data_IF_890804264456
#
_entry.id   IF_890804264456
#
_cell.length_a   1.000
_cell.length_b   1.000
_cell.length_c   1.000
_cell.angle_alpha   90.00
_cell.angle_beta   90.00
_cell.angle_gamma   90.00
#
_symmetry.space_group_name_H-M   'P 1'
#
loop_
_entity.id
_entity.type
_entity.pdbx_description
1 polymer ?
#
# COMPACT_ATOMS: atom_id res chain seq x y z
N UNK A 1 25.37 18.09 23.34
CA UNK A 1 24.95 17.18 22.48
C UNK A 1 25.98 15.70 23.10
N UNK A 2 25.44 14.99 22.65
CA UNK A 2 26.65 13.55 22.82
C UNK A 2 27.47 13.95 21.87
N UNK A 3 28.40 12.46 21.57
CA UNK A 3 29.17 12.53 20.39
C UNK A 3 28.41 11.85 19.52
N UNK A 4 27.18 10.67 19.67
CA UNK A 4 26.29 10.54 18.41
C UNK A 4 25.35 11.73 17.64
N UNK A 5 24.58 12.51 18.63
CA UNK A 5 24.26 13.38 18.23
C UNK A 5 24.60 13.90 17.03
N UNK A 6 26.19 14.75 17.65
CA UNK A 6 26.89 15.76 17.00
C UNK A 6 27.09 15.14 15.72
N UNK A 7 27.44 13.72 15.06
CA UNK A 7 27.70 12.80 14.38
C UNK A 7 26.23 12.91 13.06
N UNK A 8 25.16 12.61 13.94
CA UNK A 8 24.27 12.08 12.74
C UNK A 8 23.58 14.19 12.15
N UNK A 9 24.22 14.87 13.71
CA UNK A 9 23.67 16.35 12.80
C UNK A 9 24.65 16.93 11.55
N UNK A 10 26.06 16.66 11.93
CA UNK A 10 26.75 16.79 10.73
C UNK A 10 26.73 15.97 9.31
N UNK A 11 26.32 14.72 9.50
CA UNK A 11 25.53 13.81 8.36
C UNK A 11 24.31 14.46 7.75
N UNK A 12 23.59 14.76 8.73
CA UNK A 12 22.33 15.46 8.05
C UNK A 12 22.60 16.93 6.93
N UNK A 13 23.26 17.42 7.77
CA UNK A 13 23.42 18.68 7.82
C UNK A 13 24.52 18.63 5.68
N UNK A 14 25.29 17.59 5.71
CA UNK A 14 26.18 17.22 4.73
C UNK A 14 25.26 16.59 3.55
N UNK A 15 24.54 16.29 4.01
CA UNK A 15 23.42 15.60 2.70
C UNK A 15 23.61 14.04 2.70
N UNK A 16 24.46 13.88 3.74
CA UNK A 16 25.22 12.42 3.57
C UNK A 16 23.81 11.36 3.88
N UNK A 17 24.32 10.13 3.29
CA UNK A 17 22.84 9.35 3.94
C UNK A 17 23.51 8.59 4.88
N UNK A 18 22.40 8.65 5.84
CA UNK A 18 22.38 7.84 7.16
C UNK A 18 22.72 6.02 6.58
N UNK A 19 23.48 5.39 7.69
CA UNK A 19 23.58 3.95 7.82
C UNK A 19 22.44 3.18 8.67
N UNK A 20 22.19 2.05 8.40
CA UNK A 20 21.51 1.17 9.63
C UNK A 20 21.82 1.33 11.15
N UNK A 21 23.16 1.82 11.81
CA UNK A 21 23.24 1.82 12.80
C UNK A 21 22.76 2.94 13.20
N UNK A 22 23.08 4.40 12.69
CA UNK A 22 22.37 5.50 12.94
C UNK A 22 21.10 5.20 12.94
N UNK A 23 20.14 4.83 12.22
CA UNK A 23 18.87 4.66 12.21
C UNK A 23 18.35 4.03 13.59
N UNK A 24 18.92 3.08 13.90
CA UNK A 24 18.83 2.18 15.54
C UNK A 24 19.09 3.02 16.23
N UNK A 25 20.26 4.11 16.57
CA UNK A 25 20.70 4.96 17.47
C UNK A 25 19.75 6.06 17.61
N UNK A 26 18.91 6.18 16.21
CA UNK A 26 17.84 7.68 15.88
C UNK A 26 16.58 6.72 17.25
N UNK A 27 16.46 5.53 16.18
CA UNK A 27 15.05 5.02 17.17
C UNK A 27 14.95 5.06 18.65
N UNK A 28 16.38 4.73 19.28
CA UNK A 28 16.88 4.65 20.44
C UNK A 28 17.09 6.13 21.47
N UNK A 29 16.91 7.08 20.68
CA UNK A 29 17.11 8.36 20.98
C UNK A 29 15.68 8.96 22.15
N UNK A 30 15.46 9.78 22.96
CA UNK A 30 14.60 9.96 23.63
C UNK A 30 14.82 11.55 23.61
N UNK A 31 15.38 12.24 22.76
CA UNK A 31 15.12 13.61 22.49
C UNK A 31 14.70 13.73 21.36
N UNK A 32 13.57 14.25 21.37
CA UNK A 32 12.49 14.74 20.50
C UNK A 32 12.84 15.94 19.80
N UNK A 33 13.25 16.73 20.41
CA UNK A 33 13.31 18.03 19.57
C UNK A 33 14.73 17.82 18.73
N UNK A 34 15.62 17.18 19.23
CA UNK A 34 16.62 16.82 18.04
C UNK A 34 16.16 16.17 16.73
N UNK A 35 15.22 14.78 17.52
CA UNK A 35 14.98 14.63 15.90
C UNK A 35 14.07 15.57 15.11
N UNK A 36 12.95 15.97 15.62
CA UNK A 36 12.14 16.83 15.01
C UNK A 36 12.91 18.05 13.95
N UNK A 37 13.87 18.74 14.87
CA UNK A 37 14.73 19.77 13.92
C UNK A 37 15.12 19.48 12.75
N UNK A 38 15.93 18.08 12.99
CA UNK A 38 16.88 17.38 11.95
C UNK A 38 15.48 17.24 10.35
N UNK A 39 14.72 16.59 11.14
CA UNK A 39 13.35 15.67 9.95
C UNK A 39 12.81 17.26 9.45
N UNK A 40 12.76 18.06 10.29
CA UNK A 40 11.71 19.23 9.37
C UNK A 40 13.44 20.44 8.55
N UNK A 41 14.26 20.32 8.99
CA UNK A 41 15.73 20.85 8.28
C UNK A 41 15.70 20.23 7.11
N UNK A 42 15.38 18.67 7.30
CA UNK A 42 15.78 17.71 6.10
C UNK A 42 14.42 17.83 4.74
N UNK A 43 13.46 18.31 5.17
CA UNK A 43 11.80 18.63 4.95
C UNK A 43 12.38 19.61 4.09
N UNK A 44 12.02 20.53 4.48
CA UNK A 44 12.95 21.94 4.07
C UNK A 44 13.57 22.10 2.48
N UNK A 45 14.78 21.10 2.50
CA UNK A 45 15.48 20.65 1.63
C UNK A 45 15.18 20.33 0.46
N UNK A 46 14.01 19.05 0.79
CA UNK A 46 13.73 18.08 0.14
C UNK A 46 12.32 18.76 -0.75
N UNK A 47 11.06 19.65 0.21
CA UNK A 47 10.36 19.77 -0.73
C UNK A 47 9.77 21.41 -0.31
N UNK A 48 8.79 22.27 -0.65
CA UNK A 48 8.65 24.05 -0.60
C UNK A 48 8.11 23.88 0.88
N UNK A 49 8.16 24.58 2.04
CA UNK A 49 8.22 24.63 3.57
C UNK A 49 7.24 25.27 3.25
N UNK A 50 6.83 26.36 2.36
CA UNK A 50 5.56 26.87 2.41
C UNK A 50 4.24 26.29 2.12
N UNK A 51 4.49 24.94 1.64
CA UNK A 51 3.58 24.18 0.80
C UNK A 51 2.75 22.66 1.65
N UNK A 52 1.74 22.43 2.17
CA UNK A 52 1.01 20.89 2.37
C UNK A 52 0.24 20.76 1.08
N UNK A 53 0.45 19.46 0.72
CA UNK A 53 -0.04 18.69 -0.48
C UNK A 53 -1.34 17.55 0.59
N UNK A 54 -2.46 17.64 0.08
CA UNK A 54 -3.15 16.67 0.37
C UNK A 54 -4.19 15.87 -0.58
N UNK A 55 -4.68 14.98 -0.73
CA UNK A 55 -5.48 14.56 -2.12
C UNK A 55 -6.96 14.18 -1.01
N UNK A 56 -7.98 14.29 -2.23
CA UNK A 56 -9.31 13.67 -1.69
C UNK A 56 -9.72 12.36 -1.80
N UNK A 57 -9.27 11.72 -1.06
CA UNK A 57 -9.84 10.14 -1.46
C UNK A 57 -10.73 9.56 -0.83
N UNK A 58 -10.87 8.36 -1.15
CA UNK A 58 -12.13 7.38 -0.81
C UNK A 58 -11.49 5.80 -0.61
N UNK A 59 -11.36 5.34 0.12
CA UNK A 59 -11.59 4.42 0.65
C UNK A 59 -12.45 2.98 0.21
N UNK A 60 -12.59 2.18 -0.83
CA UNK A 60 -13.26 1.13 -1.16
C UNK A 60 -13.10 -0.17 -0.87
N UNK A 61 -13.57 -0.55 0.15
CA UNK A 61 -12.86 -2.33 0.37
C UNK A 61 -14.00 -3.04 -0.18
N UNK A 62 -13.74 -3.34 -1.37
CA UNK A 62 -14.47 -4.40 -2.40
C UNK A 62 -14.77 -5.78 -1.76
N UNK A 63 -14.41 -5.89 -0.93
CA UNK A 63 -14.37 -7.70 -0.04
C UNK A 63 -14.21 -7.76 1.05
N UNK A 64 -14.20 -8.23 2.20
CA UNK A 64 -13.66 -8.43 3.53
C UNK A 64 -13.25 -10.06 3.55
N UNK A 65 -13.55 -10.86 2.53
CA UNK A 65 -13.15 -12.39 2.55
C UNK A 65 -12.26 -12.43 2.49
N UNK A 66 -11.11 -13.14 3.47
CA UNK A 66 -9.77 -13.67 3.20
C UNK A 66 -9.40 -14.70 3.47
N UNK A 67 -8.41 -15.66 3.26
CA UNK A 67 -7.90 -16.82 3.59
C UNK A 67 -6.40 -16.58 5.00
N UNK A 68 -5.97 -15.37 4.80
CA UNK A 68 -4.39 -14.87 5.43
C UNK A 68 -4.88 -15.22 6.73
N UNK A 69 -6.15 -14.96 7.07
CA UNK A 69 -6.15 -14.83 8.78
C UNK A 69 -5.69 -14.23 9.67
N UNK A 70 -4.35 -12.30 9.66
CA UNK A 70 -3.64 -12.10 9.82
C UNK A 70 -4.38 -12.16 11.95
N UNK A 71 -3.34 -12.10 12.47
CA UNK A 71 -3.56 -11.98 14.00
C UNK A 71 -3.93 -10.60 14.27
N UNK A 72 -3.88 -9.20 13.90
CA UNK A 72 -3.97 -8.00 13.90
C UNK A 72 -5.16 -7.62 13.26
N UNK A 73 -5.81 -8.24 12.08
CA UNK A 73 -6.68 -7.74 11.28
C UNK A 73 -8.19 -7.90 11.45
N UNK A 74 -8.71 -7.07 12.34
CA UNK A 74 -10.24 -7.05 12.59
C UNK A 74 -11.39 -7.04 11.34
N UNK A 75 -11.01 -6.54 10.21
CA UNK A 75 -11.53 -6.76 8.79
C UNK A 75 -11.71 -7.88 8.15
N UNK A 76 -10.67 -8.64 8.32
CA UNK A 76 -11.30 -10.35 7.27
C UNK A 76 -12.47 -11.17 8.14
N UNK A 77 -12.87 -11.58 7.33
CA UNK A 77 -13.80 -13.01 7.22
C UNK A 77 -13.37 -14.01 6.49
N UNK A 78 -13.09 -15.11 7.12
CA UNK A 78 -13.58 -16.68 6.57
C UNK A 78 -13.77 -16.83 5.21
N UNK A 79 -13.52 -17.74 4.37
CA UNK A 79 -14.57 -18.20 3.34
C UNK A 79 -15.63 -18.80 3.71
N UNK A 80 -16.74 -18.22 3.52
CA UNK A 80 -17.90 -19.13 3.76
C UNK A 80 -18.35 -18.38 5.25
N UNK A 81 -17.92 -17.61 5.80
CA UNK A 81 -18.48 -16.94 6.96
C UNK A 81 -19.44 -15.91 6.81
N UNK A 82 -20.84 -16.20 7.36
CA UNK A 82 -22.09 -15.22 7.29
C UNK A 82 -22.00 -13.37 7.10
N UNK A 83 -20.58 -12.99 7.57
CA UNK A 83 -20.27 -11.76 7.91
C UNK A 83 -19.41 -11.54 6.20
N UNK A 84 -18.98 -12.46 5.72
CA UNK A 84 -18.47 -12.09 4.39
C UNK A 84 -19.31 -11.47 3.26
N UNK A 85 -18.80 -10.25 3.04
CA UNK A 85 -19.39 -9.99 1.60
C UNK A 85 -18.51 -10.12 0.03
N UNK A 86 -18.55 -9.20 -0.32
CA UNK A 86 -18.41 -9.01 -2.01
C UNK A 86 -19.08 -7.90 -2.40
N UNK A 87 -18.69 -6.66 -2.28
CA UNK A 87 -19.94 -5.28 -3.04
C UNK A 87 -20.03 -5.90 -4.10
N UNK A 88 -21.21 -5.50 -4.64
CA UNK A 88 -21.88 -5.67 -6.12
C UNK A 88 -20.60 -4.24 -7.33
N UNK A 89 -20.95 -4.26 -8.11
CA UNK A 89 -20.12 -3.25 -8.63
C UNK A 89 -20.76 -1.97 -8.84
N UNK A 90 -22.09 -2.10 -8.60
CA UNK A 90 -22.93 -0.88 -8.47
C UNK A 90 -22.67 0.24 -7.59
N UNK A 91 -22.59 -0.73 -6.16
CA UNK A 91 -22.19 -0.22 -5.00
C UNK A 91 -21.12 0.28 -5.07
N UNK A 92 -19.50 -0.20 -5.67
CA UNK A 92 -18.89 0.07 -6.11
C UNK A 92 -18.75 1.71 -6.73
N UNK A 93 -19.04 2.02 -7.97
CA UNK A 93 -19.36 2.52 -8.59
C UNK A 93 -20.19 4.37 -8.09
N UNK A 94 -20.73 4.10 -7.21
CA UNK A 94 -21.99 5.35 -6.71
C UNK A 94 -20.68 5.75 -5.62
N UNK A 95 -19.71 4.57 -4.58
CA UNK A 95 -19.29 5.15 -3.96
C UNK A 95 -17.58 6.05 -4.94
N UNK A 96 -17.60 5.82 -5.97
CA UNK A 96 -16.37 6.49 -6.61
C UNK A 96 -17.15 8.35 -6.82
N UNK A 97 -18.83 7.79 -7.64
CA UNK A 97 -19.55 9.04 -7.93
C UNK A 97 -19.84 9.75 -6.72
N UNK A 98 -19.67 9.60 -5.00
CA UNK A 98 -19.65 10.15 -4.19
C UNK A 98 -19.08 11.05 -3.70
N UNK A 99 -17.32 10.40 -4.20
CA UNK A 99 -15.73 10.71 -3.91
C UNK A 99 -15.70 11.77 -5.31
N UNK A 100 -16.19 11.93 -6.13
CA UNK A 100 -16.18 12.77 -7.27
C UNK A 100 -17.37 14.18 -7.27
N UNK A 101 -18.28 13.81 -6.38
CA UNK A 101 -18.93 14.88 -6.26
C UNK A 101 -18.37 16.09 -4.98
N UNK A 102 -17.87 15.12 -4.39
CA UNK A 102 -16.78 15.33 -3.03
C UNK A 102 -15.79 16.56 -3.66
N UNK A 103 -15.37 16.47 -5.25
CA UNK A 103 -14.55 17.00 -5.39
C UNK A 103 -12.69 16.32 -5.33
N UNK A 104 -12.78 15.10 -4.86
CA UNK A 104 -12.22 13.69 -5.36
C UNK A 104 -11.72 12.83 -5.85
N UNK A 105 -10.83 12.16 -6.08
CA UNK A 105 -10.39 11.69 -7.10
C UNK A 105 -9.61 10.06 -7.05
N UNK A 106 -8.72 10.44 -6.07
CA UNK A 106 -7.91 8.62 -6.06
C UNK A 106 -9.01 8.21 -4.70
N UNK A 107 -9.26 6.98 -5.27
CA UNK A 107 -9.40 5.17 -5.06
C UNK A 107 -9.08 4.79 -4.54
N UNK A 108 -8.59 4.22 -2.76
CA UNK A 108 -7.80 3.30 -2.44
C UNK A 108 -8.86 2.23 -2.61
N UNK A 109 -8.91 1.14 -3.27
CA UNK A 109 -9.49 0.10 -3.56
C UNK A 109 -8.51 -1.07 -2.82
N UNK A 110 -9.02 -1.51 -1.51
CA UNK A 110 -8.18 -2.79 -1.13
C UNK A 110 -9.52 -3.98 -0.61
N UNK A 111 -9.04 -5.12 -0.75
CA UNK A 111 -9.89 -6.45 -0.12
C UNK A 111 -9.22 -7.33 0.31
N UNK A 112 -10.02 -8.50 0.90
CA UNK A 112 -9.06 -9.70 1.53
C UNK A 112 -8.94 -10.36 -0.09
N UNK A 113 -8.26 -11.43 0.43
CA UNK A 113 -7.81 -12.28 -0.63
C UNK A 113 -8.83 -13.65 -1.02
N UNK A 114 -9.48 -12.79 -1.52
CA UNK A 114 -10.73 -13.78 -2.25
C UNK A 114 -10.98 -15.08 -3.06
N UNK A 115 -10.78 -16.65 -2.62
CA UNK A 115 -10.51 -17.78 -3.31
C UNK A 115 -11.15 -17.97 -4.91
N UNK A 116 -12.15 -17.05 -4.89
CA UNK A 116 -12.77 -17.43 -5.99
C UNK A 116 -13.34 -16.08 -6.83
N UNK A 117 -12.33 -14.84 -6.61
CA UNK A 117 -12.56 -13.96 -7.50
C UNK A 117 -11.08 -14.10 -8.45
N UNK A 118 -10.61 -14.32 -9.47
CA UNK A 118 -10.02 -14.66 -10.31
C UNK A 118 -9.52 -13.16 -11.37
N UNK A 119 -8.24 -13.21 -12.01
CA UNK A 119 -7.82 -11.57 -12.91
C UNK A 119 -9.04 -11.00 -13.36
N UNK A 120 -9.87 -11.68 -14.26
CA UNK A 120 -10.52 -10.79 -14.85
C UNK A 120 -12.18 -9.97 -14.31
N UNK A 121 -12.77 -11.08 -12.97
CA UNK A 121 -13.49 -9.90 -12.24
C UNK A 121 -12.68 -9.08 -11.90
N UNK A 122 -11.62 -8.60 -11.56
CA UNK A 122 -10.88 -7.63 -11.13
C UNK A 122 -10.39 -6.55 -12.72
N UNK A 123 -10.11 -7.28 -13.51
CA UNK A 123 -10.36 -6.37 -15.12
C UNK A 123 -11.76 -5.90 -15.26
N UNK A 124 -12.90 -6.46 -14.80
CA UNK A 124 -14.27 -6.00 -14.83
C UNK A 124 -14.61 -5.12 -14.49
N UNK A 125 -13.69 -5.04 -12.71
CA UNK A 125 -14.22 -3.99 -12.36
C UNK A 125 -13.57 -2.20 -12.19
N UNK A 126 -12.22 -2.82 -12.14
CA UNK A 126 -11.27 -1.84 -12.61
C UNK A 126 -12.14 -0.87 -14.32
N UNK A 127 -12.29 -1.75 -15.52
CA UNK A 127 -12.94 -0.95 -16.10
C UNK A 127 -14.35 -0.29 -15.95
N UNK A 128 -15.10 -0.77 -15.56
CA UNK A 128 -16.55 0.10 -14.71
C UNK A 128 -15.89 0.48 -14.32
N UNK A 129 -14.93 1.15 -13.12
CA UNK A 129 -14.70 1.92 -12.52
C UNK A 129 -14.03 3.25 -13.23
N UNK A 130 -13.10 3.10 -14.37
CA UNK A 130 -12.96 4.08 -15.11
C UNK A 130 -13.94 4.37 -16.63
N UNK A 131 -14.60 3.49 -16.50
CA UNK A 131 -15.75 3.64 -17.75
C UNK A 131 -16.88 4.99 -17.02
N UNK A 132 -16.84 4.70 -16.15
CA UNK A 132 -18.09 5.64 -15.06
C UNK A 132 -17.58 6.81 -14.56
N UNK A 133 -15.75 7.42 -14.07
CA UNK A 133 -16.10 7.81 -13.52
C UNK A 133 -14.43 8.26 -13.97
N UNK A 134 -14.23 9.56 -13.46
CA UNK A 134 -12.35 9.75 -14.00
C UNK A 134 -11.94 9.75 -12.47
N UNK A 135 -12.19 8.78 -11.50
CA UNK A 135 -10.98 8.48 -10.50
C UNK A 135 -9.77 7.44 -10.96
N UNK A 136 -8.76 7.78 -10.19
CA UNK A 136 -7.03 7.32 -10.01
C UNK A 136 -7.35 5.83 -9.35
N UNK A 137 -7.30 5.05 -9.69
CA UNK A 137 -7.15 4.12 -9.14
C UNK A 137 -5.72 2.89 -8.17
N UNK A 138 -5.74 3.78 -6.93
CA UNK A 138 -4.76 3.15 -6.02
C UNK A 138 -4.99 2.00 -5.67
N UNK A 139 -4.56 0.54 -6.04
CA UNK A 139 -5.72 -0.47 -5.78
C UNK A 139 -4.42 -1.45 -5.52
N UNK A 140 -5.29 -2.77 -4.82
CA UNK A 140 -4.33 -3.66 -4.42
C UNK A 140 -3.17 -3.92 -3.37
N UNK A 141 -3.21 -4.42 -2.37
CA UNK A 141 -2.08 -5.14 -1.71
C UNK A 141 -1.00 -5.78 -2.43
N UNK A 142 0.55 -5.58 -2.28
CA UNK A 142 1.40 -6.53 -2.80
C UNK A 142 0.49 -8.47 -2.55
N UNK A 143 0.37 -8.33 -1.82
CA UNK A 143 -0.42 -9.38 -0.99
C UNK A 143 -1.62 -10.15 -1.77
N UNK A 144 -2.46 -8.65 -2.04
CA UNK A 144 -3.42 -9.15 -3.11
C UNK A 144 -3.46 -9.81 -4.39
N UNK A 145 -2.30 -8.82 -5.10
CA UNK A 145 -1.90 -9.26 -6.30
C UNK A 145 -1.10 -10.64 -6.57
N UNK A 146 -0.30 -10.66 -5.52
CA UNK A 146 0.25 -11.94 -5.51
C UNK A 146 -0.54 -13.52 -5.64
N UNK A 147 -1.58 -12.96 -4.42
CA UNK A 147 -2.24 -14.15 -4.72
C UNK A 147 -3.56 -14.47 -5.93
N UNK A 148 -4.10 -12.82 -6.81
CA UNK A 148 -4.35 -12.78 -7.99
C UNK A 148 -3.50 -13.58 -9.27
N UNK A 149 -2.23 -13.27 -9.36
CA UNK A 149 -1.98 -14.04 -9.98
C UNK A 149 -1.66 -15.82 -9.62
N UNK A 150 -1.63 -16.49 -8.23
CA UNK A 150 -1.63 -17.79 -7.98
C UNK A 150 -2.61 -17.91 -8.39
N UNK A 151 -4.02 -17.54 -8.44
CA UNK A 151 -4.90 -17.91 -8.30
C UNK A 151 -5.29 -18.36 -9.46
N UNK A 152 -5.26 -17.36 -10.78
CA UNK A 152 -5.53 -17.22 -11.70
C UNK A 152 -4.62 -18.10 -12.78
N UNK A 153 -3.32 -18.40 -12.03
CA UNK A 153 -1.89 -19.14 -12.81
C UNK A 153 -1.13 -18.39 -13.76
N UNK A 154 -1.18 -16.75 -13.58
CA UNK A 154 -0.52 -15.98 -14.21
C UNK A 154 0.69 -15.50 -13.63
N UNK A 155 1.60 -15.68 -14.43
CA UNK A 155 3.06 -14.99 -13.49
C UNK A 155 2.82 -13.23 -13.41
N UNK A 156 3.92 -13.08 -12.32
CA UNK A 156 3.62 -11.66 -11.81
C UNK A 156 3.36 -10.75 -12.66
N UNK A 157 4.23 -10.51 -13.37
CA UNK A 157 4.26 -9.40 -14.57
C UNK A 157 3.26 -9.46 -15.43
N UNK A 158 2.38 -10.42 -16.22
CA UNK A 158 1.55 -10.70 -16.31
C UNK A 158 0.16 -9.61 -15.99
N UNK A 159 -0.06 -10.27 -14.41
CA UNK A 159 -1.07 -10.19 -13.49
C UNK A 159 -1.21 -8.66 -13.47
N UNK A 160 -0.15 -8.16 -13.59
CA UNK A 160 0.36 -6.69 -12.99
C UNK A 160 0.24 -5.61 -14.77
N UNK A 161 0.51 -6.45 -15.74
CA UNK A 161 0.33 -5.38 -16.89
C UNK A 161 -1.34 -5.81 -17.18
N UNK A 162 -2.29 -6.90 -16.87
CA UNK A 162 -3.23 -6.96 -16.92
C UNK A 162 -3.94 -6.06 -16.30
N UNK A 163 -3.66 -5.83 -15.03
CA UNK A 163 -4.33 -5.27 -14.38
C UNK A 163 -4.06 -3.48 -14.25
N UNK A 164 -2.98 -3.37 -14.65
CA UNK A 164 -2.90 -1.51 -15.70
C UNK A 164 -3.66 -1.44 -16.98
N UNK A 165 -3.53 -2.76 -17.31
CA UNK A 165 -4.38 -2.12 -18.51
C UNK A 165 -5.67 -2.19 -18.70
N UNK A 166 -6.03 -2.90 -17.67
CA UNK A 166 -7.85 -2.88 -17.41
C UNK A 166 -7.91 -1.54 -16.31
N UNK A 167 -6.80 -0.65 -16.06
CA UNK A 167 -7.21 1.08 -15.23
C UNK A 167 -6.45 0.61 -13.86
N UNK A 168 -6.03 0.12 -13.17
CA UNK A 168 -5.26 -0.04 -11.89
C UNK A 168 -3.67 1.44 -12.32
N UNK A 169 -4.19 2.39 -11.61
CA UNK A 169 -3.17 3.35 -11.97
C UNK A 169 -1.71 3.48 -10.95
N UNK A 170 -2.03 3.20 -9.64
CA UNK A 170 -0.84 2.55 -8.90
C UNK A 170 -1.08 1.49 -7.91
N UNK A 171 -0.21 1.00 -7.14
CA UNK A 171 -0.35 0.16 -6.01
C UNK A 171 0.21 0.76 -4.62
N UNK A 172 -0.44 0.38 -3.67
CA UNK A 172 -0.28 0.81 -2.33
C UNK A 172 0.94 -0.15 -1.64
N UNK A 173 1.86 1.15 -1.35
CA UNK A 173 3.55 0.50 -0.67
C UNK A 173 3.18 -0.53 0.82
N UNK A 174 2.10 -0.34 1.22
CA UNK A 174 2.26 -1.01 2.91
C UNK A 174 2.52 -2.19 2.77
N UNK A 175 3.66 -2.59 3.12
CA UNK A 175 4.54 -3.93 3.64
C UNK A 175 4.03 -4.57 4.98
N UNK A 176 3.63 -3.59 5.64
CA UNK A 176 3.11 -3.99 7.06
C UNK A 176 4.86 -4.08 7.96
N UNK A 177 5.41 -5.45 7.67
CA UNK A 177 6.45 -5.35 8.30
C UNK A 177 7.15 -6.12 7.43
N UNK A 178 8.33 -5.91 7.00
CA UNK A 178 8.75 -6.70 6.20
C UNK A 178 10.15 -7.64 6.64
N UNK A 179 10.07 -8.14 7.76
CA UNK A 179 11.02 -8.69 9.07
C UNK A 179 9.87 -10.58 8.61
N UNK A 180 10.46 -11.48 8.00
CA UNK A 180 10.28 -12.48 7.71
C UNK A 180 9.89 -13.15 9.28
N UNK A 181 10.78 -12.86 10.29
CA UNK A 181 10.38 -13.65 11.63
C UNK A 181 9.31 -13.43 11.97
N UNK A 182 9.02 -11.91 12.39
CA UNK A 182 7.99 -11.16 12.60
C UNK A 182 6.33 -11.39 11.66
N UNK A 183 6.71 -11.29 10.46
CA UNK A 183 5.63 -11.91 9.68
C UNK A 183 5.42 -13.73 10.06
N UNK A 184 5.81 -14.39 10.27
CA UNK A 184 5.60 -15.57 10.70
C UNK A 184 4.98 -15.71 12.10
N UNK A 185 5.30 -14.53 13.16
CA UNK A 185 4.34 -14.99 14.07
C UNK A 185 2.83 -13.93 14.06
N UNK A 186 2.98 -13.23 13.14
CA UNK A 186 1.41 -12.35 12.60
C UNK A 186 0.74 -12.75 12.07
N UNK A 187 1.45 -12.94 10.88
CA UNK A 187 0.84 -12.79 9.51
C UNK A 187 1.26 -14.33 8.55
N UNK A 188 1.24 -15.23 8.77
CA UNK A 188 2.39 -16.49 8.48
C UNK A 188 1.47 -16.98 7.19
N UNK A 189 0.55 -16.63 6.70
CA UNK A 189 0.39 -16.74 4.75
C UNK A 189 0.58 -15.86 4.07
N UNK A 190 0.56 -14.68 4.92
CA UNK A 190 1.23 -13.61 3.99
C UNK A 190 2.71 -13.81 3.10
N UNK A 191 3.29 -12.52 1.97
CA UNK A 191 4.31 -13.58 1.29
C UNK A 191 5.42 -12.80 2.24
N UNK A 192 6.32 -13.39 1.45
CA UNK A 192 7.87 -12.96 2.30
C UNK A 192 8.01 -11.77 1.50
N UNK A 193 8.77 -11.20 2.55
CA UNK A 193 9.76 -9.88 2.00
C UNK A 193 10.60 -10.15 0.76
N UNK A 194 10.64 -10.97 0.08
CA UNK A 194 11.54 -11.04 -1.25
C UNK A 194 10.64 -11.13 -2.29
N UNK A 195 9.10 -11.99 -1.91
CA UNK A 195 8.33 -11.46 -2.71
C UNK A 195 7.77 -10.17 -2.97
N UNK A 196 7.38 -9.46 -1.70
CA UNK A 196 7.40 -7.97 -1.55
C UNK A 196 7.74 -7.24 -2.78
N UNK A 197 9.45 -7.59 -2.48
CA UNK A 197 10.08 -6.63 -2.95
C UNK A 197 10.21 -7.39 -4.93
N UNK A 198 10.08 -8.31 -5.37
CA UNK A 198 9.75 -8.62 -6.02
C UNK A 198 8.97 -7.78 -6.63
N UNK A 199 7.63 -8.05 -6.26
CA UNK A 199 6.45 -6.86 -6.95
C UNK A 199 6.64 -5.48 -6.78
N UNK A 200 7.12 -4.69 -5.94
CA UNK A 200 7.75 -3.52 -6.53
C UNK A 200 8.70 -3.22 -7.06
N UNK A 201 9.73 -3.81 -7.38
CA UNK A 201 10.45 -3.89 -8.56
C UNK A 201 9.89 -4.19 -9.91
N UNK A 202 8.81 -5.25 -10.17
CA UNK A 202 8.24 -5.52 -11.24
C UNK A 202 7.61 -4.03 -11.85
N UNK A 203 6.61 -4.08 -10.47
CA UNK A 203 5.47 -2.32 -10.70
C UNK A 203 6.41 -1.78 -11.39
N UNK A 204 7.64 -0.97 -10.86
CA UNK A 204 7.74 0.09 -11.65
C UNK A 204 8.92 0.24 -12.94
N UNK A 205 9.02 -0.78 -12.96
CA UNK A 205 9.51 -1.61 -14.47
C UNK A 205 8.20 -1.49 -15.71
N UNK A 206 7.58 -1.55 -15.26
CA UNK A 206 6.16 -1.37 -16.30
C UNK A 206 5.52 -0.05 -16.11
N UNK A 207 5.80 1.04 -15.00
CA UNK A 207 5.56 2.56 -15.38
C UNK A 207 4.67 2.37 -14.42
#
# INVERSE_FOLDING_TARGET
MSGFQSDIERKVLAGERLTGEDAVALLKSHDLNFLAALADWKRKQVTDPARVTYNIGRNINYTNVCWVRCKFCAFYRKPGDDEGYVLPVETVLEKCGELVRAGGREVLLQGGLHPKLKIEWYEDLLRAMKAAWPVDIHGFSSTEINYIAHISRLSLEETLRRLRDAGLDSIPGAAEMIVDSVRDAIAPFKEKSERWTELMRTAHRLG
#
